data_IF_855461111156
#
_entry.id   IF_855461111156
#
_cell.length_a   1.000
_cell.length_b   1.000
_cell.length_c   1.000
_cell.angle_alpha   90.00
_cell.angle_beta   90.00
_cell.angle_gamma   90.00
#
_symmetry.space_group_name_H-M   'P 1'
#
loop_
_entity.id
_entity.type
_entity.pdbx_description
1 polymer ?
#
# COMPACT_ATOMS: atom_id res chain seq x y z
N UNK A 1 -0.38 -7.13 16.40
CA UNK A 1 0.10 -5.42 16.66
C UNK A 1 -0.12 -4.12 15.35
N UNK A 2 -0.92 -3.41 15.68
CA UNK A 2 -0.95 -2.48 14.85
C UNK A 2 -0.02 -1.51 14.19
N UNK A 3 0.75 -1.44 12.92
CA UNK A 3 1.77 -0.46 12.87
C UNK A 3 1.47 0.58 11.82
N UNK A 4 1.29 2.09 11.73
CA UNK A 4 0.86 3.02 10.84
C UNK A 4 -0.57 2.56 10.94
N UNK A 5 -1.18 3.69 12.10
CA UNK A 5 -2.42 4.05 12.51
C UNK A 5 -3.80 4.76 11.30
N UNK A 6 -3.38 4.66 10.03
CA UNK A 6 -3.86 4.82 8.73
C UNK A 6 -3.95 5.76 8.42
N UNK A 7 -3.21 7.03 9.04
CA UNK A 7 -3.33 8.44 9.00
C UNK A 7 -3.12 8.28 7.44
N UNK A 8 -2.85 9.97 7.05
CA UNK A 8 -2.55 10.22 5.25
C UNK A 8 -1.39 10.77 6.08
N UNK A 9 0.14 10.48 5.49
CA UNK A 9 0.82 11.74 5.67
C UNK A 9 1.61 11.80 4.38
N UNK A 10 1.54 13.41 4.36
CA UNK A 10 1.67 14.10 3.04
C UNK A 10 3.63 13.81 3.09
N UNK A 11 3.74 13.55 1.37
CA UNK A 11 4.85 12.87 0.96
C UNK A 11 5.36 14.56 0.64
N UNK A 12 6.88 14.85 0.78
CA UNK A 12 7.70 15.67 -0.39
C UNK A 12 7.33 15.78 -2.18
N UNK A 13 6.33 16.41 -2.25
CA UNK A 13 6.58 16.59 -3.76
C UNK A 13 5.87 17.49 -4.41
N UNK A 14 5.84 18.09 -5.84
CA UNK A 14 5.30 18.85 -5.89
C UNK A 14 3.49 18.75 -6.70
N UNK A 15 2.84 17.77 -6.31
CA UNK A 15 1.90 17.14 -6.55
C UNK A 15 0.61 16.94 -4.91
N UNK A 16 1.15 17.50 -4.07
CA UNK A 16 0.40 17.01 -3.19
C UNK A 16 -0.18 15.90 -2.35
N UNK A 17 0.63 14.48 -3.11
CA UNK A 17 0.82 13.15 -2.61
C UNK A 17 0.71 13.16 -1.40
N UNK A 18 -0.02 12.51 -0.89
CA UNK A 18 -0.45 11.58 0.54
C UNK A 18 -0.20 10.42 0.47
N UNK A 19 0.98 9.60 1.28
CA UNK A 19 0.58 7.98 1.64
C UNK A 19 0.19 7.77 2.48
N UNK A 20 -1.28 7.51 2.69
CA UNK A 20 -1.51 6.21 4.25
C UNK A 20 -0.77 4.19 3.63
N UNK A 21 -0.46 3.99 5.35
CA UNK A 21 -0.18 2.58 5.50
C UNK A 21 -1.04 2.48 6.84
N UNK A 22 -1.50 0.94 6.38
CA UNK A 22 -2.30 0.48 7.63
C UNK A 22 -1.88 -0.85 7.24
N UNK A 23 -0.90 -1.66 8.43
CA UNK A 23 -0.64 -2.93 8.58
C UNK A 23 -0.70 -3.67 9.61
N UNK A 24 -1.22 -4.70 9.62
CA UNK A 24 -1.39 -5.80 10.95
C UNK A 24 -0.19 -7.15 10.97
N UNK A 25 0.35 -7.14 11.93
CA UNK A 25 1.15 -8.18 12.04
C UNK A 25 0.57 -9.00 12.98
N UNK A 26 0.74 -10.09 12.36
CA UNK A 26 1.03 -11.53 13.40
C UNK A 26 2.37 -11.78 13.95
N UNK A 27 1.92 -12.35 15.34
CA UNK A 27 3.51 -13.22 15.87
C UNK A 27 3.42 -14.79 16.04
N UNK A 28 4.37 -15.32 14.80
CA UNK A 28 4.56 -16.71 15.07
C UNK A 28 5.78 -16.81 16.10
N UNK A 29 5.16 -17.72 16.58
CA UNK A 29 6.50 -18.84 17.47
C UNK A 29 7.12 -19.58 16.52
N UNK A 30 8.35 -19.24 16.31
CA UNK A 30 9.32 -19.77 15.88
C UNK A 30 10.39 -20.51 16.83
N UNK A 31 9.99 -20.96 17.62
CA UNK A 31 11.19 -21.57 19.37
C UNK A 31 11.20 -22.87 18.76
N UNK A 32 10.79 -23.81 18.11
CA UNK A 32 10.44 -24.98 17.38
C UNK A 32 11.53 -25.06 16.49
N UNK A 33 11.86 -23.95 15.97
CA UNK A 33 12.73 -24.02 14.66
C UNK A 33 14.06 -23.17 15.05
N UNK A 34 14.22 -22.56 16.36
CA UNK A 34 15.36 -21.90 16.93
C UNK A 34 15.24 -20.96 16.35
N UNK A 35 13.85 -20.02 15.60
CA UNK A 35 14.46 -19.12 15.34
C UNK A 35 13.72 -17.59 16.48
N UNK A 36 12.92 -18.09 17.42
CA UNK A 36 12.57 -17.39 18.16
C UNK A 36 10.80 -16.99 18.15
N UNK A 37 10.74 -15.28 18.38
CA UNK A 37 8.97 -15.36 17.59
C UNK A 37 9.87 -14.00 16.59
N UNK A 38 8.86 -14.67 15.57
CA UNK A 38 8.96 -13.55 13.95
C UNK A 38 7.69 -12.79 13.70
N UNK A 39 7.37 -11.33 13.74
CA UNK A 39 6.52 -10.85 12.76
C UNK A 39 6.10 -11.14 11.38
N UNK A 40 5.15 -11.20 11.13
CA UNK A 40 4.65 -11.50 9.85
C UNK A 40 3.30 -10.40 9.32
N UNK A 41 3.86 -9.98 8.43
CA UNK A 41 2.82 -9.14 7.95
C UNK A 41 1.79 -10.19 7.30
N UNK A 42 -0.10 -9.92 8.10
CA UNK A 42 -0.85 -10.78 8.01
C UNK A 42 -1.98 -9.97 7.33
N UNK A 43 -2.09 -8.29 7.47
CA UNK A 43 -2.95 -7.51 6.20
C UNK A 43 -2.06 -6.40 6.01
N UNK A 44 -2.40 -5.92 4.49
CA UNK A 44 -1.74 -4.48 4.70
C UNK A 44 -3.01 -3.85 4.01
N UNK A 45 -2.85 -2.52 3.59
CA UNK A 45 -3.18 -1.17 2.65
C UNK A 45 -2.69 -0.09 3.07
N UNK A 46 -1.90 -0.13 1.58
CA UNK A 46 -0.87 0.94 1.17
C UNK A 46 -1.64 1.80 0.23
N UNK A 47 -1.92 2.86 0.31
CA UNK A 47 -2.50 3.90 -0.51
C UNK A 47 -2.24 5.19 -0.47
N UNK A 48 -1.95 5.43 -2.27
CA UNK A 48 -1.33 6.44 -2.48
C UNK A 48 -2.45 7.82 -2.69
N UNK A 49 -2.75 9.03 -1.98
CA UNK A 49 -3.76 9.34 -2.20
C UNK A 49 -3.34 11.13 -3.09
N UNK A 50 -4.10 11.31 -3.81
CA UNK A 50 -3.94 12.74 -3.95
C UNK A 50 -4.78 13.83 -3.55
N UNK A 51 -4.06 14.78 -3.25
CA UNK A 51 -4.98 15.71 -2.34
C UNK A 51 -4.67 17.56 -3.29
N UNK A 52 -6.21 18.00 -3.33
CA UNK A 52 -6.64 19.18 -4.11
C UNK A 52 -7.11 20.23 -2.37
N UNK A 53 -7.14 21.22 -3.02
CA UNK A 53 -7.41 22.18 -2.36
C UNK A 53 -8.94 22.22 -1.57
N UNK A 54 -9.63 21.17 -2.66
CA UNK A 54 -11.19 21.01 -1.69
C UNK A 54 -11.33 19.35 -1.72
N UNK A 55 -10.22 18.63 -1.43
CA UNK A 55 -10.70 17.14 -1.69
C UNK A 55 -9.29 16.65 -1.51
N UNK A 56 -9.69 15.04 -0.98
CA UNK A 56 -8.91 14.10 -1.11
C UNK A 56 -8.95 12.86 -1.88
N UNK A 57 -8.35 12.53 -2.79
CA UNK A 57 -8.80 11.47 -4.28
C UNK A 57 -8.05 10.00 -3.62
N UNK A 58 -8.40 9.13 -3.76
CA UNK A 58 -7.47 7.73 -4.18
C UNK A 58 -6.94 7.82 -5.36
N UNK A 59 -5.57 7.53 -5.37
CA UNK A 59 -4.98 7.12 -6.99
C UNK A 59 -4.93 5.56 -7.15
N UNK A 60 -4.24 5.15 -6.49
CA UNK A 60 -3.91 3.54 -6.22
C UNK A 60 -3.60 3.23 -4.44
N UNK A 61 -4.27 1.99 -4.57
CA UNK A 61 -4.41 1.27 -3.09
C UNK A 61 -3.83 -0.21 -3.13
N UNK A 62 -2.75 -0.76 -3.09
CA UNK A 62 -2.61 -2.05 -2.49
C UNK A 62 -3.15 -2.36 -1.58
N UNK A 63 -3.69 -3.54 -1.18
CA UNK A 63 -4.54 -4.27 -0.17
C UNK A 63 -4.26 -5.84 -0.41
N UNK A 64 -4.18 -6.74 1.17
CA UNK A 64 -4.32 -7.87 1.09
C UNK A 64 -4.70 -7.80 2.76
N UNK A 65 -5.95 -8.30 2.74
CA UNK A 65 -7.01 -8.51 3.86
C UNK A 65 -7.65 -9.52 4.03
N UNK A 66 -6.86 -11.17 4.22
CA UNK A 66 -7.70 -12.65 3.65
C UNK A 66 -8.62 -13.17 4.65
N UNK A 67 -8.72 -12.47 5.59
CA UNK A 67 -10.06 -12.92 6.99
C UNK A 67 -11.01 -11.55 6.88
N UNK A 68 -11.32 -10.58 6.44
CA UNK A 68 -11.91 -9.59 6.27
C UNK A 68 -13.18 -10.18 5.76
N UNK A 69 -13.22 -10.01 4.38
CA UNK A 69 -14.49 -10.20 3.04
C UNK A 69 -14.45 -11.31 2.59
N UNK A 70 -15.72 -11.54 2.42
CA UNK A 70 -15.98 -13.45 1.40
C UNK A 70 -15.75 -12.52 0.14
N UNK A 71 -14.98 -13.79 -0.55
CA UNK A 71 -14.29 -13.72 -1.49
C UNK A 71 -13.46 -13.09 -2.10
N UNK A 72 -12.66 -12.21 -1.52
CA UNK A 72 -11.27 -11.66 -1.96
C UNK A 72 -10.49 -11.50 -0.74
N UNK A 73 -9.33 -12.96 -1.47
CA UNK A 73 -8.36 -12.86 -0.39
C UNK A 73 -6.98 -13.18 -0.47
N UNK A 74 -6.88 -12.91 -1.98
CA UNK A 74 -5.63 -12.94 -2.63
C UNK A 74 -5.11 -11.30 -2.64
N UNK A 75 -4.10 -10.80 -2.34
CA UNK A 75 -3.36 -9.40 -2.44
C UNK A 75 -3.81 -9.01 -3.79
N UNK A 76 -4.09 -7.58 -4.01
CA UNK A 76 -4.59 -6.87 -4.87
C UNK A 76 -4.68 -5.46 -5.21
N UNK A 77 -4.84 -5.04 -6.47
CA UNK A 77 -4.84 -3.49 -6.59
C UNK A 77 -5.90 -2.92 -6.50
N UNK A 78 -6.33 -1.44 -6.14
CA UNK A 78 -7.80 -0.49 -6.31
C UNK A 78 -6.91 0.28 -7.18
N UNK A 79 -7.67 0.72 -8.61
CA UNK A 79 -7.79 1.90 -9.16
C UNK A 79 -8.75 2.74 -8.69
N UNK A 80 -7.84 4.11 -7.80
CA UNK A 80 -8.55 5.26 -7.11
C UNK A 80 -9.64 6.10 -8.22
N UNK A 81 -10.63 6.92 -8.03
CA UNK A 81 -11.28 7.56 -8.96
C UNK A 81 -10.14 8.89 -9.26
N UNK A 82 -9.04 9.22 -8.36
CA UNK A 82 -8.08 9.98 -9.28
C UNK A 82 -7.75 9.95 -10.47
N UNK A 83 -7.53 8.57 -10.77
CA UNK A 83 -7.35 7.95 -12.39
C UNK A 83 -8.38 7.36 -12.99
N UNK A 84 -9.53 6.91 -12.42
CA UNK A 84 -10.54 6.25 -13.26
C UNK A 84 -11.81 6.79 -13.54
N UNK A 85 -11.80 7.96 -12.78
CA UNK A 85 -12.59 9.10 -12.36
C UNK A 85 -13.86 7.83 -11.72
N UNK A 86 -15.01 8.96 -10.56
CA UNK A 86 -15.83 8.08 -10.24
C UNK A 86 -16.83 7.16 -10.56
N UNK A 87 -17.33 7.24 -12.01
CA UNK A 87 -18.23 7.00 -12.97
C UNK A 87 -17.40 5.76 -13.77
N UNK A 88 -16.15 5.40 -14.36
CA UNK A 88 -15.46 4.50 -14.97
C UNK A 88 -15.78 3.25 -14.78
N UNK A 89 -16.37 2.32 -16.30
CA UNK A 89 -17.05 1.39 -15.93
C UNK A 89 -16.06 0.40 -17.01
N UNK A 90 -15.58 -1.47 -16.37
CA UNK A 90 -15.63 -2.29 -17.48
C UNK A 90 -16.56 -3.56 -17.19
N UNK A 91 -17.49 -3.60 -18.11
CA UNK A 91 -19.08 -3.93 -18.53
C UNK A 91 -19.97 -3.54 -17.29
N UNK A 92 -20.31 -4.50 -16.38
CA UNK A 92 -21.51 -4.20 -15.15
C UNK A 92 -20.54 -3.46 -14.04
N UNK A 93 -19.14 -3.57 -13.99
CA UNK A 93 -18.41 -3.12 -12.98
C UNK A 93 -17.79 -1.74 -12.55
N UNK A 94 -17.70 -1.18 -12.04
CA UNK A 94 -17.07 0.50 -11.60
C UNK A 94 -15.37 -0.16 -11.61
N UNK A 95 -14.73 0.92 -12.23
CA UNK A 95 -13.20 0.68 -11.72
C UNK A 95 -12.75 0.26 -10.52
N UNK A 96 -13.00 1.18 -9.81
CA UNK A 96 -12.77 1.33 -8.34
C UNK A 96 -12.87 -0.10 -7.67
N UNK A 97 -13.88 -0.40 -8.04
CA UNK A 97 -14.66 -1.88 -7.42
C UNK A 97 -13.84 -3.53 -7.96
N UNK A 98 -13.18 -2.72 -8.76
CA UNK A 98 -12.25 -4.11 -9.59
C UNK A 98 -11.60 -4.28 -8.45
N UNK A 99 -10.96 -5.08 -7.97
CA UNK A 99 -9.79 -6.25 -7.29
C UNK A 99 -8.79 -6.60 -8.33
N UNK A 100 -7.79 -5.99 -8.79
CA UNK A 100 -7.42 -6.32 -10.03
C UNK A 100 -5.67 -7.23 -9.24
N UNK A 101 -5.87 -8.43 -9.17
CA UNK A 101 -4.80 -9.70 -8.52
C UNK A 101 -3.09 -9.02 -8.42
N UNK A 102 -2.53 -9.06 -7.37
CA UNK A 102 -1.03 -8.79 -7.66
C UNK A 102 -0.75 -10.02 -6.77
N UNK A 103 0.56 -10.20 -6.57
CA UNK A 103 1.59 -10.80 -5.18
C UNK A 103 1.89 -9.76 -4.15
N UNK A 104 1.77 -10.30 -3.34
CA UNK A 104 2.79 -9.64 -1.95
C UNK A 104 2.98 -8.22 -2.31
N UNK A 105 2.83 -7.25 -1.84
CA UNK A 105 2.90 -6.09 -2.22
C UNK A 105 4.00 -5.61 -1.16
N UNK A 106 5.51 -5.63 -1.20
CA UNK A 106 6.38 -4.62 -0.01
C UNK A 106 5.95 -3.18 0.16
N UNK A 107 5.52 -2.83 1.39
CA UNK A 107 5.68 -1.52 1.31
C UNK A 107 6.60 -0.81 0.45
N UNK A 108 7.86 -1.11 0.52
CA UNK A 108 9.24 -0.43 -0.01
C UNK A 108 8.89 0.08 -0.88
N UNK A 109 8.01 -1.02 -2.22
CA UNK A 109 8.05 -0.89 -3.59
C UNK A 109 7.11 0.10 -3.80
N UNK A 110 6.44 0.31 -2.37
CA UNK A 110 5.29 1.96 -3.02
C UNK A 110 6.00 3.16 -2.51
N UNK A 111 6.85 2.57 -1.80
CA UNK A 111 7.79 4.23 -1.67
C UNK A 111 8.50 4.60 -2.88
N UNK A 112 9.22 3.53 -3.21
CA UNK A 112 9.84 3.55 -4.49
C UNK A 112 9.46 4.01 -6.01
N UNK A 113 7.88 3.31 -6.25
CA UNK A 113 7.17 3.67 -6.73
C UNK A 113 6.96 5.59 -6.35
N UNK A 114 6.72 6.13 -5.57
CA UNK A 114 6.39 7.29 -5.19
C UNK A 114 7.43 7.92 -5.52
N UNK A 115 8.84 7.86 -5.09
CA UNK A 115 10.01 8.23 -5.54
C UNK A 115 10.61 8.51 -7.38
N UNK A 116 10.60 7.20 -7.45
CA UNK A 116 10.99 7.10 -8.59
C UNK A 116 9.70 7.66 -9.62
N UNK A 117 8.83 7.65 -9.66
CA UNK A 117 7.68 7.65 -11.04
C UNK A 117 6.38 8.73 -10.82
N UNK A 118 6.88 9.51 -9.36
CA UNK A 118 6.17 10.33 -8.66
C UNK A 118 6.45 11.77 -8.11
N UNK A 119 7.85 12.00 -8.67
CA UNK A 119 8.31 12.87 -7.82
C UNK A 119 8.52 13.20 -6.59
N UNK A 120 8.44 12.50 -5.67
CA UNK A 120 8.63 12.09 -4.22
C UNK A 120 9.90 12.62 -3.72
N UNK A 121 10.42 13.48 -3.04
CA UNK A 121 12.02 13.95 -2.67
C UNK A 121 11.85 12.66 -1.63
N UNK A 122 13.43 12.03 -1.41
CA UNK A 122 13.50 11.50 -0.67
C UNK A 122 14.22 11.65 0.47
N UNK A 123 13.63 11.38 2.02
CA UNK A 123 14.27 12.03 2.98
C UNK A 123 15.64 11.51 3.70
N UNK A 124 16.04 10.64 2.78
CA UNK A 124 17.46 9.63 3.38
C UNK A 124 18.82 9.59 1.74
N UNK A 125 19.78 10.11 2.16
CA UNK A 125 20.24 9.34 0.67
C UNK A 125 20.50 8.30 0.48
N UNK A 126 20.42 6.90 1.05
CA UNK A 126 20.56 5.99 1.00
C UNK A 126 19.47 5.06 0.76
N UNK A 127 18.47 5.90 0.74
CA UNK A 127 16.76 5.00 0.26
C UNK A 127 17.03 4.25 -0.35
N UNK A 128 17.56 3.79 -1.79
CA UNK A 128 17.58 3.14 -2.49
C UNK A 128 18.29 1.81 -2.04
N UNK A 129 19.22 1.27 -0.87
CA UNK A 129 20.04 0.61 -0.39
C UNK A 129 18.74 -0.06 0.61
N UNK A 130 18.10 0.35 1.42
CA UNK A 130 17.05 0.46 2.69
C UNK A 130 15.63 0.17 1.93
N UNK A 131 15.28 0.04 0.55
CA UNK A 131 14.08 -0.12 -0.21
C UNK A 131 14.40 -1.30 -0.40
N UNK A 132 15.64 -1.30 -1.25
CA UNK A 132 15.88 -3.12 -1.73
C UNK A 132 15.82 -4.01 -0.76
N UNK A 133 16.83 -3.43 0.22
CA UNK A 133 16.88 -4.34 1.30
C UNK A 133 14.95 -5.18 2.16
N UNK A 134 14.44 -4.22 2.02
CA UNK A 134 13.02 -4.50 2.35
C UNK A 134 12.16 -4.95 1.16
N UNK A 135 12.66 -5.26 0.00
CA UNK A 135 11.78 -5.74 -1.13
C UNK A 135 11.54 -6.69 -0.86
N UNK A 136 12.63 -7.82 -0.69
CA UNK A 136 12.91 -8.84 -0.60
C UNK A 136 12.38 -9.39 1.17
N UNK A 137 10.81 -9.69 1.24
CA UNK A 137 9.97 -10.45 1.98
C UNK A 137 9.75 -11.71 1.94
#
# INVERSE_FOLDING_TARGET
MMLADGRNVSLRSPDQIQLRVLMRFELVDGRATGTGWTARTSEYAYTLLFRTASNVSEFISYHWQPDVRPGVRTPHLHIGPAIAGSSMQIGTRTVNRIHFPTGIMPMASVVRLAIEELDVEPLRSDWQSVLAENEVQ
#
